data_IF_382567778792
#
_entry.id   IF_382567778792
#
_cell.length_a   1.000
_cell.length_b   1.000
_cell.length_c   1.000
_cell.angle_alpha   90.00
_cell.angle_beta   90.00
_cell.angle_gamma   90.00
#
_symmetry.space_group_name_H-M   'P 1'
#
loop_
_entity.id
_entity.type
_entity.pdbx_description
1 polymer ?
#
# COMPACT_ATOMS: atom_id res chain seq x y z
N UNK A 1 22.66 -2.91 23.47
CA UNK A 1 22.99 -1.96 22.55
C UNK A 1 21.84 -2.64 21.35
N UNK A 2 21.84 -3.84 20.86
CA UNK A 2 20.31 -4.01 20.32
C UNK A 2 19.24 -3.73 20.25
N UNK A 3 18.93 -3.42 21.57
CA UNK A 3 17.26 -2.65 22.12
C UNK A 3 17.14 -1.35 21.54
N UNK A 4 18.12 -0.97 22.23
CA UNK A 4 18.02 0.40 21.63
C UNK A 4 18.20 1.23 19.93
N UNK A 5 18.57 0.37 19.22
CA UNK A 5 18.68 0.44 17.52
C UNK A 5 17.35 0.28 17.15
N UNK A 6 17.05 -1.27 17.76
CA UNK A 6 15.55 -1.64 17.55
C UNK A 6 14.51 -0.47 18.16
N UNK A 7 14.53 0.31 19.26
CA UNK A 7 13.70 1.42 19.40
C UNK A 7 13.88 2.45 19.12
N UNK A 8 15.10 2.48 18.44
CA UNK A 8 14.87 3.85 17.46
C UNK A 8 14.75 3.66 15.79
N UNK A 9 14.71 2.50 15.83
CA UNK A 9 14.48 2.03 14.11
C UNK A 9 12.38 2.05 14.64
N UNK A 10 11.77 1.97 15.03
CA UNK A 10 10.03 1.94 15.17
C UNK A 10 9.67 3.31 15.82
N UNK A 11 10.69 3.89 16.63
CA UNK A 11 10.31 5.74 16.35
C UNK A 11 10.69 5.97 15.05
N UNK A 12 11.67 6.19 14.27
CA UNK A 12 11.80 6.66 12.87
C UNK A 12 10.22 5.68 12.03
N UNK A 13 10.00 5.00 12.14
CA UNK A 13 9.15 4.16 11.45
C UNK A 13 7.65 5.18 11.99
N UNK A 14 7.71 5.50 13.16
CA UNK A 14 6.06 6.20 13.82
C UNK A 14 6.55 7.25 13.44
N UNK A 15 7.54 8.45 13.09
CA UNK A 15 7.54 9.70 12.41
C UNK A 15 7.29 9.66 10.98
N UNK A 16 7.96 8.64 9.87
CA UNK A 16 7.51 8.70 8.44
C UNK A 16 6.27 8.47 8.54
N UNK A 17 5.73 7.59 9.43
CA UNK A 17 3.91 7.34 9.23
C UNK A 17 3.46 8.54 9.66
N UNK A 18 3.50 9.33 10.41
CA UNK A 18 2.89 10.61 10.93
C UNK A 18 2.88 11.89 10.06
N UNK A 19 4.52 12.23 9.37
CA UNK A 19 4.90 12.64 8.35
C UNK A 19 4.32 12.80 6.77
N UNK A 20 3.63 11.16 6.58
CA UNK A 20 2.82 11.14 5.39
C UNK A 20 4.16 10.58 4.24
N UNK A 21 5.39 10.08 5.07
CA UNK A 21 6.11 9.69 4.19
C UNK A 21 5.98 8.28 3.55
N UNK A 22 5.02 7.56 4.14
CA UNK A 22 4.61 5.96 3.56
C UNK A 22 2.92 6.36 3.07
N UNK A 23 2.78 8.04 2.39
CA UNK A 23 1.96 7.85 1.85
C UNK A 23 1.82 7.38 0.54
N UNK A 24 1.35 6.03 0.50
CA UNK A 24 1.27 4.94 -0.72
C UNK A 24 0.37 6.06 -2.08
N UNK A 25 1.75 6.45 -2.70
CA UNK A 25 0.94 6.50 -4.30
C UNK A 25 0.73 5.49 -4.88
N UNK A 26 -1.01 5.36 -4.49
CA UNK A 26 -1.42 4.37 -4.36
C UNK A 26 -2.09 4.86 -5.97
N UNK A 27 -1.60 4.02 -6.98
CA UNK A 27 -1.98 3.81 -8.09
C UNK A 27 -2.87 2.43 -8.02
N UNK A 28 -3.85 1.98 -6.68
CA UNK A 28 -4.43 0.98 -6.38
C UNK A 28 -4.25 0.01 -6.81
N UNK A 29 -3.12 -0.50 -7.57
CA UNK A 29 -3.19 -1.77 -8.69
C UNK A 29 -4.47 -2.03 -8.93
N UNK A 30 -5.40 -1.32 -10.17
CA UNK A 30 -6.50 -1.38 -10.55
C UNK A 30 -7.38 -3.06 -10.54
N UNK A 31 -7.73 -2.82 -9.17
CA UNK A 31 -7.99 -4.09 -8.71
C UNK A 31 -9.56 -4.25 -8.79
N UNK A 32 -10.11 -4.48 -10.05
CA UNK A 32 -11.79 -3.82 -10.43
C UNK A 32 -11.92 -5.06 -9.60
N UNK A 33 -13.02 -4.89 -8.27
CA UNK A 33 -13.96 -5.87 -7.29
C UNK A 33 -14.63 -6.25 -8.85
N UNK A 34 -14.05 -8.12 -8.98
CA UNK A 34 -14.68 -9.17 -9.43
C UNK A 34 -15.78 -9.73 -8.77
N UNK A 35 -17.04 -8.94 -9.35
CA UNK A 35 -18.35 -9.19 -8.86
C UNK A 35 -17.95 -11.34 -9.23
N UNK A 36 -18.19 -11.93 -7.82
CA UNK A 36 -18.12 -13.29 -8.24
C UNK A 36 -16.77 -13.80 -8.52
N UNK A 37 -15.66 -13.15 -8.11
CA UNK A 37 -14.43 -13.38 -8.98
C UNK A 37 -14.55 -13.54 -10.71
N UNK A 38 -15.26 -13.22 -11.32
CA UNK A 38 -15.04 -13.04 -12.84
C UNK A 38 -14.38 -11.42 -12.81
N UNK A 39 -13.31 -11.42 -13.66
CA UNK A 39 -12.73 -9.86 -13.87
C UNK A 39 -14.18 -9.72 -15.43
N UNK A 40 -14.59 -8.62 -15.47
CA UNK A 40 -15.10 -8.35 -16.41
C UNK A 40 -13.94 -7.59 -17.64
N UNK A 41 -13.82 -8.67 -18.71
CA UNK A 41 -12.90 -8.69 -19.88
C UNK A 41 -13.95 -7.71 -20.52
N UNK A 42 -13.72 -6.41 -20.81
CA UNK A 42 -14.12 -5.40 -21.77
C UNK A 42 -14.28 -5.49 -23.03
N UNK A 43 -15.66 -6.17 -23.53
CA UNK A 43 -16.28 -6.96 -25.15
C UNK A 43 -15.38 -5.57 -25.69
N UNK A 44 -14.49 -6.12 -26.85
CA UNK A 44 -13.86 -5.28 -27.82
C UNK A 44 -14.93 -5.10 -28.87
N UNK A 45 -15.56 -4.12 -28.99
CA UNK A 45 -16.55 -4.04 -29.75
C UNK A 45 -15.65 -3.71 -31.44
N UNK A 46 -16.06 -4.72 -32.09
CA UNK A 46 -15.36 -4.44 -33.57
C UNK A 46 -16.24 -3.73 -34.39
#
# INVERSE_FOLDING_TARGET
>A
MELVVLLLFFVLLALASIFGWTSDSRDSADWKASDEGRRRTRPRLS
#
